data_IF_856459528364
#
_entry.id   IF_856459528364
#
_cell.length_a   1.000
_cell.length_b   1.000
_cell.length_c   1.000
_cell.angle_alpha   90.00
_cell.angle_beta   90.00
_cell.angle_gamma   90.00
#
_symmetry.space_group_name_H-M   'P 1'
#
loop_
_entity.id
_entity.type
_entity.pdbx_description
1 polymer ?
#
# COMPACT_ATOMS: atom_id res chain seq x y z
N UNK A 1 -3.78 24.26 -6.55
CA UNK A 1 -4.98 23.79 -4.83
C UNK A 1 -3.95 24.66 -3.90
N UNK A 2 -4.32 24.96 -2.73
CA UNK A 2 -3.73 25.48 -1.86
C UNK A 2 -2.67 24.45 -0.95
N UNK A 3 -1.69 24.53 -0.80
CA UNK A 3 -0.48 23.88 -0.03
C UNK A 3 -1.09 23.45 1.28
N UNK A 4 -1.75 23.62 1.76
CA UNK A 4 -2.28 23.31 3.16
C UNK A 4 -3.71 22.55 2.82
N UNK A 5 -4.24 22.24 1.66
CA UNK A 5 -4.92 20.82 1.33
C UNK A 5 -4.35 20.23 0.57
N UNK A 6 -3.22 20.44 0.13
CA UNK A 6 -2.10 19.18 -0.22
C UNK A 6 -1.77 18.51 0.58
N UNK A 7 -1.07 19.22 2.05
CA UNK A 7 -0.24 18.65 2.85
C UNK A 7 -1.47 17.60 3.90
N UNK A 8 -3.04 18.32 3.94
CA UNK A 8 -3.67 17.37 4.57
C UNK A 8 -4.56 15.89 3.62
N UNK A 9 -4.10 16.57 2.61
CA UNK A 9 -4.47 15.17 1.39
C UNK A 9 -3.60 13.94 1.71
N UNK A 10 -2.03 14.00 1.40
CA UNK A 10 -1.28 13.35 1.53
C UNK A 10 -1.12 13.16 3.07
N UNK A 11 -1.12 13.95 3.76
CA UNK A 11 -1.77 13.29 5.59
C UNK A 11 -2.61 12.20 5.71
N UNK A 12 -3.52 12.15 5.14
CA UNK A 12 -5.24 11.28 5.40
C UNK A 12 -4.49 9.89 4.46
N UNK A 13 -3.59 10.03 3.17
CA UNK A 13 -3.40 8.81 2.32
C UNK A 13 -2.41 8.36 2.93
N UNK A 14 -0.97 8.89 3.73
CA UNK A 14 -0.03 8.19 4.93
C UNK A 14 -1.09 7.47 5.61
N UNK A 15 -1.89 8.55 6.89
CA UNK A 15 -2.97 7.22 7.31
C UNK A 15 -3.45 6.35 7.24
N UNK A 16 -4.09 6.48 6.16
CA UNK A 16 -4.82 5.71 5.58
C UNK A 16 -3.73 4.10 4.98
N UNK A 17 -2.71 3.79 4.95
CA UNK A 17 -1.46 3.24 4.81
C UNK A 17 -1.43 2.72 5.94
N UNK A 18 -1.03 3.06 6.96
CA UNK A 18 -0.84 2.87 8.32
C UNK A 18 -2.06 1.86 8.53
N UNK A 19 -3.52 2.50 8.67
CA UNK A 19 -4.98 1.81 8.91
C UNK A 19 -4.46 0.20 8.09
N UNK A 20 -4.73 0.59 7.01
CA UNK A 20 -4.50 -0.63 6.50
C UNK A 20 -3.50 -2.01 6.51
N UNK A 21 -1.90 -1.52 7.19
CA UNK A 21 -0.77 -2.04 7.48
C UNK A 21 -1.12 -2.59 8.63
N UNK A 22 -1.64 -1.48 10.07
CA UNK A 22 -2.09 -2.42 10.98
C UNK A 22 -3.14 -2.87 11.02
N UNK A 23 -4.35 -3.28 9.97
CA UNK A 23 -5.29 -4.00 10.21
C UNK A 23 -5.12 -5.54 9.95
N UNK A 24 -4.00 -5.72 8.37
CA UNK A 24 -2.91 -6.52 7.99
C UNK A 24 -2.78 -7.44 9.20
N UNK A 25 -1.82 -6.89 10.02
CA UNK A 25 -0.74 -7.45 10.99
C UNK A 25 -1.60 -7.85 11.98
N UNK A 26 -2.60 -7.19 12.32
CA UNK A 26 -3.25 -8.02 13.57
C UNK A 26 -4.03 -8.88 13.05
N UNK A 27 -4.44 -9.44 11.57
CA UNK A 27 -5.08 -10.61 11.12
C UNK A 27 -4.10 -11.34 11.26
N UNK A 28 -2.80 -11.42 11.07
CA UNK A 28 -1.77 -12.44 11.53
C UNK A 28 -1.64 -12.92 12.43
N UNK A 29 -1.28 -11.89 13.63
CA UNK A 29 -1.18 -11.96 15.39
C UNK A 29 -2.30 -12.69 15.83
N UNK A 30 -3.79 -12.39 15.12
CA UNK A 30 -4.75 -12.72 15.85
C UNK A 30 -4.99 -14.63 15.37
N UNK A 31 -4.55 -14.94 13.87
CA UNK A 31 -4.26 -16.05 13.46
C UNK A 31 -3.13 -17.28 13.70
N UNK A 32 -2.06 -16.56 14.41
CA UNK A 32 -0.79 -16.85 15.25
C UNK A 32 -1.37 -17.48 16.64
N UNK A 33 -2.48 -16.69 16.89
CA UNK A 33 -3.17 -17.48 18.25
C UNK A 33 -4.34 -18.47 17.76
N UNK A 34 -4.91 -18.71 16.68
CA UNK A 34 -5.98 -19.63 16.34
C UNK A 34 -5.02 -20.95 15.41
N UNK A 35 -4.36 -20.83 14.85
CA UNK A 35 -2.98 -21.53 13.98
C UNK A 35 -3.66 -21.70 12.73
N UNK A 36 -4.09 -21.40 12.19
CA UNK A 36 -4.10 -20.72 10.70
C UNK A 36 -4.72 -19.84 9.99
N UNK A 37 -3.87 -19.35 8.79
CA UNK A 37 -4.57 -18.14 8.37
C UNK A 37 -5.31 -18.66 6.67
N UNK A 38 -6.41 -18.42 7.10
CA UNK A 38 -7.34 -19.78 5.80
C UNK A 38 -7.19 -18.60 4.46
N UNK A 39 -7.48 -18.39 3.31
CA UNK A 39 -7.54 -18.54 1.92
C UNK A 39 -7.79 -17.03 1.79
N UNK A 40 -8.80 -16.40 2.28
CA UNK A 40 -9.72 -15.47 2.17
C UNK A 40 -8.75 -14.38 3.26
N UNK A 41 -8.48 -14.94 4.45
CA UNK A 41 -7.65 -13.78 5.32
C UNK A 41 -6.78 -13.67 4.39
N UNK A 42 -5.66 -14.55 3.91
CA UNK A 42 -4.39 -14.19 3.41
C UNK A 42 -4.54 -13.19 1.89
N UNK A 43 -5.99 -13.53 1.00
CA UNK A 43 -6.57 -12.53 -0.30
C UNK A 43 -6.47 -11.00 0.46
N UNK A 44 -7.40 -10.96 1.50
CA UNK A 44 -7.47 -9.75 1.74
C UNK A 44 -6.21 -9.15 2.79
N UNK A 45 -5.64 -9.87 3.23
CA UNK A 45 -3.96 -9.23 3.72
C UNK A 45 -3.51 -8.59 2.54
N UNK A 46 -3.46 -9.43 1.58
CA UNK A 46 -2.58 -9.14 -0.10
C UNK A 46 -3.47 -8.16 -0.47
N UNK A 47 -4.21 -7.96 -0.65
CA UNK A 47 -5.08 -6.61 -1.15
C UNK A 47 -5.06 -5.48 -0.25
N UNK A 48 -4.65 -5.45 1.02
CA UNK A 48 -4.68 -4.30 1.83
C UNK A 48 -3.13 -3.91 1.96
N UNK A 49 -1.97 -5.13 1.70
CA UNK A 49 -0.40 -4.18 1.34
C UNK A 49 -0.21 -3.79 0.61
N UNK A 50 -1.18 -4.25 -1.46
CA UNK A 50 -0.57 -3.35 -2.29
C UNK A 50 -1.40 -2.03 -2.20
N UNK A 51 -2.24 -1.66 -1.79
CA UNK A 51 -3.39 -0.92 -1.94
C UNK A 51 -2.66 0.07 -0.97
N UNK A 52 -1.63 -0.10 0.32
CA UNK A 52 -1.34 0.72 1.34
C UNK A 52 -0.05 1.60 0.95
N UNK A 53 0.74 0.52 -0.02
CA UNK A 53 1.29 1.14 -0.99
C UNK A 53 1.44 1.97 -1.99
N UNK A 54 0.08 1.71 -2.68
CA UNK A 54 -0.54 2.73 -3.45
C UNK A 54 -0.75 4.08 -2.93
N UNK A 55 -1.20 4.05 -1.72
CA UNK A 55 -1.85 5.26 -1.00
C UNK A 55 -0.42 6.15 -0.60
N UNK A 56 0.47 5.33 -0.17
CA UNK A 56 1.91 5.78 0.32
C UNK A 56 2.27 6.54 -0.88
N UNK A 57 2.23 5.72 -2.35
CA UNK A 57 2.83 6.57 -3.22
C UNK A 57 2.45 7.43 -4.05
N UNK A 58 1.35 7.76 -3.79
CA UNK A 58 0.47 8.77 -4.37
C UNK A 58 0.22 9.92 -3.31
N UNK A 59 0.30 9.51 -1.88
CA UNK A 59 1.12 10.66 -0.64
C UNK A 59 2.58 11.47 -1.17
N UNK A 60 3.12 10.64 -1.48
CA UNK A 60 4.62 11.48 -1.97
C UNK A 60 4.59 12.28 -3.32
N UNK A 61 3.87 11.90 -4.35
CA UNK A 61 3.48 12.50 -4.91
C UNK A 61 3.30 13.56 -5.17
N UNK A 62 2.11 13.83 -4.13
CA UNK A 62 1.67 14.81 -3.82
C UNK A 62 2.59 16.08 -3.03
N UNK A 63 3.57 15.35 -1.96
CA UNK A 63 4.30 16.01 -1.46
C UNK A 63 5.42 16.82 -2.78
N UNK A 64 6.02 15.89 -3.54
CA UNK A 64 6.76 16.29 -4.23
C UNK A 64 5.94 17.27 -5.06
N UNK A 65 4.54 17.28 -5.50
CA UNK A 65 4.50 18.28 -6.18
C UNK A 65 4.45 19.87 -5.58
N UNK A 66 3.97 19.89 -4.35
CA UNK A 66 3.83 20.76 -3.26
C UNK A 66 5.14 21.39 -2.94
N UNK A 67 6.18 20.55 -3.22
CA UNK A 67 7.75 21.12 -2.62
C UNK A 67 7.83 21.37 -4.01
N UNK A 68 7.99 21.28 -5.35
CA UNK A 68 8.26 21.49 -6.71
C UNK A 68 9.98 21.34 -6.85
N UNK A 69 10.38 21.70 -7.94
CA UNK A 69 12.07 21.26 -8.61
C UNK A 69 12.96 21.37 -7.64
N UNK A 70 13.04 21.93 -6.38
CA UNK A 70 13.88 21.28 -5.56
C UNK A 70 14.32 20.25 -5.06
N UNK A 71 12.87 19.70 -4.86
CA UNK A 71 12.21 18.43 -4.03
C UNK A 71 13.82 17.67 -5.06
N UNK A 72 13.96 17.64 -6.07
CA UNK A 72 14.91 17.09 -6.91
C UNK A 72 16.49 16.84 -7.23
N UNK A 73 16.80 18.11 -6.04
CA UNK A 73 18.07 18.15 -5.80
C UNK A 73 18.71 16.88 -5.25
N UNK A 74 19.97 16.67 -5.19
CA UNK A 74 20.79 15.71 -4.53
C UNK A 74 20.96 15.66 -2.90
N UNK A 75 20.67 16.92 -2.73
CA UNK A 75 21.29 17.31 -1.43
C UNK A 75 19.84 17.24 -0.60
N UNK A 76 18.58 16.99 -1.47
CA UNK A 76 17.20 16.85 -0.29
C UNK A 76 17.02 15.62 -0.40
N UNK A 77 16.21 15.25 0.28
CA UNK A 77 15.69 13.45 1.26
C UNK A 77 15.09 13.61 0.24
N UNK A 78 13.47 14.30 0.09
CA UNK A 78 12.83 13.93 -0.65
C UNK A 78 12.45 13.45 -1.82
N UNK A 79 13.79 13.50 -2.89
CA UNK A 79 13.59 12.68 -3.89
C UNK A 79 14.03 11.60 -3.77
N UNK A 80 14.66 11.26 -2.41
CA UNK A 80 15.13 9.92 -2.10
C UNK A 80 14.37 8.82 -1.50
N UNK A 81 13.38 8.83 -0.06
CA UNK A 81 12.02 8.24 -0.73
C UNK A 81 11.63 8.75 -1.54
N UNK A 82 11.47 9.24 -2.39
CA UNK A 82 10.35 9.02 -3.47
C UNK A 82 10.89 7.83 -4.53
N UNK A 83 12.25 7.66 -4.55
CA UNK A 83 12.90 6.60 -5.49
C UNK A 83 12.95 5.33 -5.08
N UNK A 84 12.89 5.25 -3.51
CA UNK A 84 13.19 4.27 -2.33
C UNK A 84 11.51 3.43 -2.07
N UNK A 85 10.64 4.01 -2.39
CA UNK A 85 9.42 3.78 -1.72
C UNK A 85 8.90 3.54 -3.45
N UNK A 86 9.00 4.18 -4.75
CA UNK A 86 8.90 3.57 -5.98
C UNK A 86 9.16 2.51 -6.35
N UNK A 87 10.33 2.40 -5.86
CA UNK A 87 11.43 0.63 -5.96
C UNK A 87 10.51 -0.49 -5.68
N UNK A 88 10.44 -0.07 -3.77
CA UNK A 88 10.02 -1.37 -3.30
C UNK A 88 8.53 -1.42 -3.36
N UNK A 89 7.30 -0.48 -3.86
CA UNK A 89 6.53 -0.70 -4.08
C UNK A 89 6.46 -1.75 -4.99
N UNK A 90 7.06 -1.87 -6.19
CA UNK A 90 6.65 -2.70 -7.23
C UNK A 90 7.15 -4.39 -6.97
N UNK A 91 7.69 -4.57 -5.79
CA UNK A 91 7.94 -5.64 -5.11
C UNK A 91 6.46 -6.67 -5.50
N UNK A 92 7.22 -7.95 -6.10
CA UNK A 92 5.50 -8.55 -6.50
C UNK A 92 4.46 -8.89 -5.73
N UNK A 93 4.84 -8.73 -4.37
CA UNK A 93 4.08 -8.96 -3.11
C UNK A 93 3.41 -7.69 -2.80
N UNK A 94 3.09 -6.45 -3.46
CA UNK A 94 3.09 -5.16 -3.31
C UNK A 94 1.91 -4.58 -4.59
N UNK A 95 2.56 -5.28 -5.54
CA UNK A 95 1.65 -5.21 -6.72
C UNK A 95 -0.22 -5.05 -6.92
N UNK A 96 -0.59 -3.54 -6.59
CA UNK A 96 -2.19 -3.33 -6.24
C UNK A 96 -3.31 -3.99 -7.10
N UNK A 97 -2.73 -4.26 -8.50
CA UNK A 97 -3.79 -4.99 -9.44
C UNK A 97 -4.07 -6.56 -8.83
N UNK A 98 -2.86 -7.27 -9.23
CA UNK A 98 -2.70 -8.54 -8.28
C UNK A 98 -3.54 -8.85 -7.16
N UNK A 99 -2.95 -7.95 -6.11
CA UNK A 99 -4.25 -7.92 -4.56
C UNK A 99 -5.69 -8.13 -4.67
N UNK A 100 -5.87 -6.71 -5.42
CA UNK A 100 -7.37 -6.49 -5.65
C UNK A 100 -7.87 -7.58 -6.44
N UNK A 101 -7.48 -7.92 -7.61
CA UNK A 101 -8.83 -9.44 -7.99
C UNK A 101 -8.09 -10.65 -7.28
N UNK A 102 -6.87 -10.95 -6.47
CA UNK A 102 -7.07 -12.41 -5.73
C UNK A 102 -8.27 -11.74 -4.98
N UNK A 103 -8.03 -10.66 -4.29
CA UNK A 103 -9.18 -10.64 -2.57
C UNK A 103 -11.04 -10.56 -3.46
N UNK A 104 -11.22 -9.42 -4.83
CA UNK A 104 -12.40 -9.77 -5.45
C UNK A 104 -12.45 -10.92 -5.78
N UNK A 105 -11.78 -11.79 -5.81
CA UNK A 105 -12.31 -13.65 -6.62
C UNK A 105 -12.50 -14.33 -5.21
N UNK A 106 -12.15 -14.31 -4.13
CA UNK A 106 -12.25 -14.41 -2.95
C UNK A 106 -13.66 -13.96 -2.35
N UNK A 107 -13.94 -12.43 -2.38
CA UNK A 107 -15.24 -11.91 -2.21
C UNK A 107 -16.43 -12.78 -3.08
N UNK A 108 -15.90 -12.66 -4.13
CA UNK A 108 -17.22 -13.67 -5.24
C UNK A 108 -17.23 -15.04 -5.26
N UNK A 109 -16.14 -15.79 -4.43
CA UNK A 109 -16.53 -17.54 -4.35
C UNK A 109 -15.76 -18.26 -5.83
N UNK A 110 -14.89 -17.00 -6.62
CA UNK A 110 -14.31 -17.77 -7.59
C UNK A 110 -13.05 -18.20 -7.19
N UNK A 111 -12.54 -19.74 -7.27
CA UNK A 111 -11.79 -20.21 -6.99
C UNK A 111 -10.26 -20.43 -8.07
N UNK A 112 -10.72 -19.93 -8.65
CA UNK A 112 -9.40 -19.65 -10.06
C UNK A 112 -8.41 -18.78 -9.48
N UNK A 113 -7.25 -19.28 -9.65
CA UNK A 113 -6.30 -18.38 -8.65
C UNK A 113 -5.50 -17.76 -9.71
N UNK A 114 -4.61 -16.35 -9.68
CA UNK A 114 -3.57 -15.34 -10.47
C UNK A 114 -2.54 -15.11 -9.78
N UNK A 115 -2.00 -15.88 -8.39
CA UNK A 115 -1.02 -15.64 -8.20
C UNK A 115 -0.58 -16.84 -7.07
N UNK A 116 0.80 -17.48 -6.99
CA UNK A 116 1.16 -18.29 -6.27
C UNK A 116 1.13 -17.70 -5.01
N UNK A 117 1.13 -16.61 -4.93
CA UNK A 117 1.51 -15.89 -3.56
C UNK A 117 0.75 -15.25 -2.46
N UNK A 118 -0.34 -16.40 -2.12
CA UNK A 118 -1.50 -16.01 -1.56
C UNK A 118 -2.02 -16.68 -0.61
#
# INVERSE_FOLDING_TARGET
MGIQMQVAEAALKIETARLHTHRAVSQVDHAAAAGRLDYAARAHIRAQAGYAARQILEAIGILLDTHGASGFAETNPLQRIWRDANTAARHAGLIPAVGLEVYGKALLDVNERVSLMV
#
